data_IF_243669437733
#
_entry.id   IF_243669437733
#
_cell.length_a   1.000
_cell.length_b   1.000
_cell.length_c   1.000
_cell.angle_alpha   90.00
_cell.angle_beta   90.00
_cell.angle_gamma   90.00
#
_symmetry.space_group_name_H-M   'P 1'
#
loop_
_entity.id
_entity.type
_entity.pdbx_description
1 polymer ?
#
# COMPACT_ATOMS: atom_id res chain seq x y z
N UNK A 1 2.26 18.06 0.81
CA UNK A 1 2.10 17.60 -0.66
C UNK A 1 1.10 17.06 -1.56
N UNK A 2 0.07 16.35 -0.62
CA UNK A 2 -1.20 15.73 -0.84
C UNK A 2 -2.55 16.50 -1.46
N UNK A 3 -2.38 17.78 -1.32
CA UNK A 3 -3.17 18.94 -1.36
C UNK A 3 -3.11 19.91 -2.83
N UNK A 4 -2.03 19.57 -3.82
CA UNK A 4 -2.02 20.62 -4.97
C UNK A 4 -3.00 19.96 -5.57
N UNK A 5 -3.41 18.89 -5.41
CA UNK A 5 -3.99 18.27 -6.57
C UNK A 5 -5.63 18.19 -6.37
N UNK A 6 -6.08 19.31 -5.35
CA UNK A 6 -7.74 18.97 -4.84
C UNK A 6 -8.44 20.81 -5.63
N UNK A 7 -7.33 21.43 -5.93
CA UNK A 7 -8.10 22.40 -6.37
C UNK A 7 -7.90 22.84 -7.85
N UNK A 8 -7.92 21.73 -8.88
CA UNK A 8 -7.94 22.06 -10.51
C UNK A 8 -9.50 21.22 -10.58
N UNK A 9 -10.04 20.92 -9.79
CA UNK A 9 -11.64 20.37 -10.04
C UNK A 9 -12.66 20.60 -10.12
N UNK A 10 -12.58 22.03 -9.71
CA UNK A 10 -13.55 22.84 -9.48
C UNK A 10 -14.13 23.75 -10.30
N UNK A 11 -13.57 24.03 -11.47
CA UNK A 11 -13.01 25.18 -12.03
C UNK A 11 -13.35 25.32 -13.77
N UNK A 12 -13.84 24.22 -14.12
CA UNK A 12 -14.36 24.04 -15.49
C UNK A 12 -15.64 23.43 -15.75
N UNK A 13 -16.46 24.50 -15.83
CA UNK A 13 -17.88 24.07 -16.60
C UNK A 13 -18.57 25.69 -16.99
N UNK A 14 -18.03 25.87 -18.37
CA UNK A 14 -20.17 26.57 -19.05
C UNK A 14 -19.32 27.94 -19.55
N UNK A 15 -18.76 27.70 -20.92
CA UNK A 15 -19.30 28.90 -21.97
C UNK A 15 -18.89 28.25 -23.30
N UNK A 16 -20.01 27.99 -24.25
CA UNK A 16 -20.06 27.15 -25.31
C UNK A 16 -19.46 28.50 -26.40
N UNK A 17 -19.08 27.55 -27.52
CA UNK A 17 -18.61 28.13 -28.78
C UNK A 17 -17.95 27.42 -29.59
N UNK A 18 -18.69 26.57 -30.67
CA UNK A 18 -18.66 26.16 -31.98
C UNK A 18 -18.05 27.29 -32.61
N UNK A 19 -16.79 26.35 -33.64
CA UNK A 19 -15.69 27.44 -34.90
C UNK A 19 -14.40 27.30 -34.51
N UNK A 20 -13.76 26.26 -34.05
CA UNK A 20 -12.47 25.93 -33.80
C UNK A 20 -12.10 24.73 -34.32
N UNK A 21 -12.38 23.68 -34.88
CA UNK A 21 -12.92 22.17 -35.55
C UNK A 21 -12.10 21.98 -36.84
N UNK A 22 -11.56 22.57 -37.67
CA UNK A 22 -11.17 22.34 -38.77
C UNK A 22 -9.71 22.34 -39.12
N UNK A 23 -9.07 23.37 -38.76
CA UNK A 23 -7.36 23.82 -39.30
C UNK A 23 -6.52 23.39 -38.05
N UNK A 24 -6.76 22.28 -37.25
CA UNK A 24 -5.43 21.66 -36.94
C UNK A 24 -5.38 20.13 -37.37
N UNK A 25 -6.14 19.79 -37.74
CA UNK A 25 -6.10 18.36 -38.08
C UNK A 25 -5.06 18.30 -39.69
N UNK A 26 -4.45 19.47 -39.90
CA UNK A 26 -3.86 19.24 -41.21
C UNK A 26 -2.43 19.68 -40.76
N UNK A 27 -2.12 19.68 -39.67
CA UNK A 27 -0.78 20.21 -39.27
C UNK A 27 -0.33 18.86 -38.23
N UNK A 28 -1.09 18.15 -38.13
CA UNK A 28 -0.77 16.83 -37.03
C UNK A 28 -0.35 15.94 -38.18
N UNK A 29 -0.38 15.64 -39.10
CA UNK A 29 -0.14 14.40 -40.47
C UNK A 29 1.33 15.02 -40.96
N UNK A 30 2.06 16.34 -40.44
CA UNK A 30 3.46 16.52 -41.51
C UNK A 30 4.02 16.03 -39.89
N UNK A 31 4.39 16.48 -38.96
CA UNK A 31 5.10 15.78 -38.32
C UNK A 31 5.18 14.48 -37.36
N UNK A 32 4.80 13.72 -37.66
CA UNK A 32 4.60 12.09 -37.37
C UNK A 32 5.82 11.17 -38.46
N UNK A 33 6.20 11.97 -39.60
CA UNK A 33 6.78 10.90 -40.60
C UNK A 33 8.47 11.47 -40.62
N UNK A 34 8.90 12.12 -39.86
CA UNK A 34 11.09 12.30 -39.61
C UNK A 34 11.11 11.93 -38.54
N UNK A 35 10.46 11.37 -37.36
CA UNK A 35 10.92 10.73 -35.78
C UNK A 35 10.99 9.33 -36.20
N UNK A 36 10.32 8.93 -37.13
CA UNK A 36 10.09 7.16 -36.97
C UNK A 36 11.74 6.89 -37.63
N UNK A 37 12.19 7.18 -38.16
CA UNK A 37 14.10 6.73 -39.16
C UNK A 37 14.78 6.99 -38.24
N UNK A 38 15.07 7.42 -37.36
CA UNK A 38 16.03 7.85 -36.10
C UNK A 38 16.46 7.05 -35.27
N UNK A 39 15.51 5.92 -34.35
CA UNK A 39 15.69 5.14 -33.21
C UNK A 39 15.81 3.41 -33.54
N UNK A 40 15.36 2.87 -34.73
CA UNK A 40 15.83 1.65 -34.85
C UNK A 40 17.07 1.51 -35.36
N UNK A 41 18.09 2.44 -35.76
CA UNK A 41 19.19 2.38 -35.54
C UNK A 41 20.35 2.10 -34.15
N UNK A 42 19.66 2.46 -33.21
CA UNK A 42 20.12 2.57 -32.24
C UNK A 42 19.55 1.15 -31.32
N UNK A 43 18.87 0.35 -31.84
CA UNK A 43 18.41 -0.54 -31.08
C UNK A 43 19.12 -2.22 -31.46
N UNK A 44 19.93 -2.10 -32.65
CA UNK A 44 20.85 -3.29 -32.80
C UNK A 44 22.29 -2.76 -32.18
N UNK A 45 23.05 -2.27 -30.93
CA UNK A 45 24.34 -1.81 -31.12
C UNK A 45 24.29 -2.22 -29.44
N UNK A 46 23.67 -3.09 -28.63
CA UNK A 46 23.84 -2.85 -27.22
C UNK A 46 23.50 -4.73 -27.14
N UNK A 47 23.34 -5.75 -27.73
CA UNK A 47 23.01 -6.90 -27.23
C UNK A 47 24.30 -7.79 -27.77
N UNK A 48 25.26 -7.62 -27.35
CA UNK A 48 27.24 -8.22 -27.18
C UNK A 48 27.59 -7.31 -25.83
N UNK A 49 27.78 -8.84 -24.93
CA UNK A 49 28.58 -8.22 -23.34
C UNK A 49 28.05 -8.26 -22.57
N UNK A 50 27.48 -9.23 -21.89
CA UNK A 50 28.09 -9.54 -20.40
C UNK A 50 27.21 -10.66 -20.13
N UNK A 51 27.58 -12.01 -20.73
CA UNK A 51 27.59 -12.97 -20.15
C UNK A 51 29.23 -13.55 -20.09
N UNK A 52 28.96 -13.06 -18.61
CA UNK A 52 30.53 -13.72 -17.69
C UNK A 52 30.71 -13.10 -16.28
N UNK A 53 29.95 -13.68 -15.36
CA UNK A 53 30.89 -13.54 -14.42
C UNK A 53 29.94 -13.94 -13.04
N UNK A 54 30.03 -15.11 -12.23
CA UNK A 54 30.35 -15.98 -10.97
C UNK A 54 28.57 -16.03 -10.84
N UNK A 55 28.63 -17.70 -11.54
CA UNK A 55 28.43 -18.26 -10.32
C UNK A 55 29.07 -18.55 -9.22
N UNK A 56 28.45 -18.26 -7.98
CA UNK A 56 29.31 -18.57 -6.76
C UNK A 56 28.52 -19.50 -6.11
N UNK A 57 29.02 -20.11 -5.45
CA UNK A 57 28.42 -21.50 -4.96
C UNK A 57 27.87 -20.96 -3.51
N UNK A 58 27.17 -21.53 -3.03
CA UNK A 58 26.32 -20.93 -1.85
C UNK A 58 26.88 -22.18 -0.47
N UNK A 59 27.14 -21.32 0.14
CA UNK A 59 27.31 -21.71 1.73
C UNK A 59 26.08 -21.17 2.45
N UNK A 60 25.20 -22.04 2.44
CA UNK A 60 23.81 -21.88 3.23
C UNK A 60 24.58 -21.80 5.06
N UNK A 61 24.50 -21.12 5.43
CA UNK A 61 24.56 -21.36 6.94
C UNK A 61 23.08 -21.22 7.40
N UNK A 62 22.83 -22.09 7.83
CA UNK A 62 21.05 -22.35 8.66
C UNK A 62 21.48 -21.95 9.84
N UNK A 63 20.92 -20.70 10.15
CA UNK A 63 20.50 -19.81 11.47
C UNK A 63 18.93 -19.94 11.57
N UNK A 64 19.04 -20.72 12.30
CA UNK A 64 17.55 -21.11 12.93
C UNK A 64 16.63 -20.16 13.16
N UNK A 65 16.26 -19.94 12.49
CA UNK A 65 14.96 -18.67 12.48
C UNK A 65 13.74 -19.77 12.85
N UNK A 66 13.69 -19.42 14.70
CA UNK A 66 12.40 -20.02 15.56
C UNK A 66 11.18 -19.67 14.15
N UNK A 67 10.56 -20.68 13.17
CA UNK A 67 9.51 -20.33 12.80
C UNK A 67 8.25 -19.95 13.76
N UNK A 68 7.81 -18.59 13.56
CA UNK A 68 6.84 -17.53 13.94
C UNK A 68 5.70 -18.81 13.79
N UNK A 69 5.20 -19.63 14.33
CA UNK A 69 4.41 -20.38 13.94
C UNK A 69 2.75 -19.96 14.60
N UNK A 70 1.70 -19.66 13.80
CA UNK A 70 0.83 -18.84 14.27
C UNK A 70 -0.19 -20.50 15.39
N UNK A 71 -0.42 -20.19 16.60
CA UNK A 71 -1.06 -20.06 18.22
C UNK A 71 -1.62 -21.71 17.64
N UNK A 72 -1.86 -22.01 16.18
CA UNK A 72 -2.16 -23.79 16.01
C UNK A 72 -1.59 -24.68 14.67
N UNK A 73 -0.46 -23.91 14.95
CA UNK A 73 1.01 -24.58 13.89
C UNK A 73 0.88 -24.48 12.24
N UNK A 74 -0.10 -23.16 11.80
CA UNK A 74 0.23 -23.16 10.43
C UNK A 74 1.09 -21.95 10.60
N UNK A 75 1.95 -22.21 9.23
CA UNK A 75 3.20 -21.05 8.97
C UNK A 75 2.42 -19.93 8.58
N UNK A 76 2.28 -18.62 8.98
CA UNK A 76 2.18 -16.93 8.76
C UNK A 76 2.21 -17.13 6.71
N UNK A 77 1.64 -16.05 6.51
CA UNK A 77 1.83 -16.03 5.29
C UNK A 77 0.66 -14.99 4.56
N UNK A 78 1.60 -13.69 4.10
CA UNK A 78 0.77 -12.39 4.22
C UNK A 78 0.08 -12.81 3.17
N UNK A 79 0.17 -13.38 2.16
CA UNK A 79 -0.26 -13.68 0.27
C UNK A 79 -1.32 -14.31 0.76
N UNK A 80 -1.84 -14.83 1.56
CA UNK A 80 -3.41 -15.68 1.47
C UNK A 80 -4.07 -14.47 2.42
N UNK A 81 -3.61 -13.47 3.28
CA UNK A 81 -4.29 -12.21 3.83
C UNK A 81 -5.08 -11.66 2.55
N UNK A 82 -4.02 -11.20 1.67
CA UNK A 82 -4.31 -10.20 0.73
C UNK A 82 -4.61 -10.98 -0.50
N UNK A 83 -4.28 -11.87 -0.98
CA UNK A 83 -5.34 -13.00 -2.50
C UNK A 83 -6.91 -12.84 -1.95
N UNK A 84 -7.49 -12.12 -2.43
CA UNK A 84 -8.69 -12.01 -1.60
C UNK A 84 -9.91 -11.16 -2.85
N UNK A 85 -10.57 -11.31 -3.06
CA UNK A 85 -11.53 -10.14 -3.85
C UNK A 85 -12.61 -9.53 -2.65
N UNK A 86 -12.81 -10.16 -1.84
CA UNK A 86 -12.97 -9.09 -0.69
C UNK A 86 -11.98 -7.79 -0.03
N UNK A 87 -13.60 -7.03 0.32
CA UNK A 87 -12.25 -5.63 1.73
C UNK A 87 -12.02 -6.34 2.43
N UNK A 88 -10.20 -6.08 2.53
CA UNK A 88 -9.64 -5.57 4.06
C UNK A 88 -9.71 -4.81 4.79
N UNK A 89 -10.24 -4.66 5.47
CA UNK A 89 -10.87 -3.74 6.35
C UNK A 89 -9.68 -3.39 7.84
N UNK A 90 -8.82 -2.17 7.42
CA UNK A 90 -8.20 -1.92 8.72
C UNK A 90 -9.30 -1.36 9.70
N UNK A 91 -9.42 -2.46 10.94
CA UNK A 91 -10.32 -2.27 11.82
C UNK A 91 -9.74 -1.24 12.82
N UNK A 92 -8.67 -1.69 13.33
CA UNK A 92 -7.67 -0.83 14.44
C UNK A 92 -6.30 -0.54 14.36
N UNK A 93 -6.08 0.59 14.76
CA UNK A 93 -4.58 1.12 14.08
C UNK A 93 -3.96 1.63 15.78
N UNK A 94 -2.43 1.44 15.52
CA UNK A 94 -1.58 2.37 16.84
C UNK A 94 -1.44 3.14 16.72
N UNK A 95 -1.32 3.94 15.23
CA UNK A 95 -1.25 5.09 14.68
C UNK A 95 -2.15 5.85 14.89
N UNK A 96 -1.84 7.20 14.64
CA UNK A 96 -3.56 8.10 14.87
C UNK A 96 -3.42 8.37 13.94
N UNK A 97 -5.35 8.12 14.16
CA UNK A 97 -6.10 7.90 12.49
C UNK A 97 -6.91 9.67 12.17
N UNK A 98 -5.97 10.91 13.33
CA UNK A 98 -6.35 11.80 13.41
C UNK A 98 -5.38 12.72 12.89
N UNK A 99 -4.92 13.69 12.65
CA UNK A 99 -3.76 14.88 12.24
C UNK A 99 -4.45 16.09 11.49
N UNK A 100 -3.79 17.22 11.53
CA UNK A 100 -3.74 18.90 11.11
C UNK A 100 -2.70 19.10 9.67
N UNK A 101 -3.48 19.65 9.16
CA UNK A 101 -2.71 20.46 8.29
C UNK A 101 -2.25 21.90 8.36
N UNK A 102 -1.10 21.53 8.15
CA UNK A 102 0.09 22.96 8.60
C UNK A 102 -0.97 24.12 7.69
N UNK A 103 -1.08 23.87 6.13
CA UNK A 103 -1.89 24.79 5.25
C UNK A 103 -3.00 25.14 5.92
N UNK A 104 -4.00 24.07 6.70
CA UNK A 104 -5.43 24.61 7.23
C UNK A 104 -4.77 24.79 8.42
N UNK A 105 -5.23 25.80 9.12
CA UNK A 105 -5.04 26.08 10.19
C UNK A 105 -6.85 25.93 11.18
N UNK A 106 -6.37 25.34 12.17
CA UNK A 106 -7.70 24.67 13.10
C UNK A 106 -8.98 23.34 12.20
N UNK A 107 -8.51 22.95 11.67
CA UNK A 107 -8.85 21.94 10.66
C UNK A 107 -8.63 20.46 11.32
N UNK A 108 -8.88 19.91 12.37
CA UNK A 108 -8.94 18.29 12.42
C UNK A 108 -9.28 17.14 11.27
N UNK A 109 -8.25 16.80 10.98
CA UNK A 109 -8.68 15.62 9.70
C UNK A 109 -8.74 14.50 10.54
N UNK A 110 -10.12 13.61 10.51
CA UNK A 110 -9.81 12.05 10.98
C UNK A 110 -10.14 11.17 9.96
N UNK A 111 -9.51 10.17 9.84
CA UNK A 111 -9.61 8.88 8.70
C UNK A 111 -10.30 7.76 9.47
N UNK A 112 -11.45 7.24 8.57
CA UNK A 112 -12.14 6.09 9.01
C UNK A 112 -12.49 5.79 7.52
N UNK A 113 -13.15 4.12 8.14
CA UNK A 113 -13.61 3.52 7.51
C UNK A 113 -12.55 3.08 5.90
N UNK A 114 -11.53 2.76 6.56
CA UNK A 114 -9.85 2.70 5.54
C UNK A 114 -10.11 1.03 5.26
N UNK A 115 -9.87 0.74 4.16
CA UNK A 115 -9.87 -0.64 3.58
C UNK A 115 -8.91 -0.77 2.09
N UNK A 116 -8.05 -2.25 2.57
CA UNK A 116 -7.15 -2.53 0.81
C UNK A 116 -8.56 -3.53 -0.20
N UNK A 117 -8.56 -2.53 -1.50
CA UNK A 117 -9.28 -3.31 -2.12
C UNK A 117 -8.01 -3.90 -3.63
N UNK A 118 -8.26 -4.80 -3.53
CA UNK A 118 -6.73 -5.72 -4.45
C UNK A 118 -7.29 -5.32 -5.63
N UNK A 119 -6.43 -5.26 -6.65
CA UNK A 119 -6.20 -4.63 -8.35
C UNK A 119 -5.83 -5.78 -9.03
N UNK A 120 -4.77 -6.19 -8.70
CA UNK A 120 -4.10 -7.55 -8.21
C UNK A 120 -3.25 -8.54 -7.89
N UNK A 121 -2.50 -9.68 -7.93
CA UNK A 121 -1.34 -9.89 -6.98
C UNK A 121 -0.76 -11.22 -7.63
N UNK A 122 0.94 -11.19 -7.10
CA UNK A 122 1.49 -12.15 -7.98
C UNK A 122 2.23 -13.05 -6.65
N UNK A 123 3.09 -13.98 -7.06
CA UNK A 123 3.99 -13.99 -5.73
C UNK A 123 4.81 -13.16 -5.55
N UNK A 124 4.96 -11.92 -5.91
CA UNK A 124 6.45 -10.81 -5.39
C UNK A 124 5.73 -9.75 -4.92
N UNK A 125 4.52 -9.77 -5.90
CA UNK A 125 3.82 -7.64 -5.43
C UNK A 125 2.20 -8.54 -5.27
N UNK A 126 1.87 -7.49 -4.80
CA UNK A 126 0.56 -7.33 -4.28
C UNK A 126 -0.16 -5.60 -4.63
N UNK A 127 -0.63 -5.60 -5.66
CA UNK A 127 -1.33 -4.12 -6.41
C UNK A 127 -2.90 -3.95 -5.47
N UNK A 128 -3.29 -2.60 -5.15
CA UNK A 128 -3.95 -2.58 -4.19
C UNK A 128 -4.48 -1.03 -4.30
N UNK A 129 -5.96 -0.49 -4.15
CA UNK A 129 -6.67 1.17 -3.55
C UNK A 129 -6.53 1.04 -2.28
N UNK A 130 -5.96 1.82 -1.63
CA UNK A 130 -6.55 1.93 0.00
C UNK A 130 -7.57 2.81 -0.05
N UNK A 131 -8.57 2.72 0.12
CA UNK A 131 -9.73 3.61 0.12
C UNK A 131 -9.98 4.50 2.02
N UNK A 132 -10.35 5.07 1.75
CA UNK A 132 -10.95 5.98 3.37
C UNK A 132 -12.12 7.00 3.23
N UNK A 133 -12.59 7.70 4.13
CA UNK A 133 -13.07 8.69 4.50
C UNK A 133 -12.51 9.49 5.26
N UNK A 134 -12.41 10.43 4.66
CA UNK A 134 -11.70 11.85 5.68
C UNK A 134 -12.99 12.72 5.73
N UNK A 135 -12.81 13.15 7.02
CA UNK A 135 -14.61 14.18 7.68
C UNK A 135 -15.49 13.90 6.63
N UNK A 136 -15.71 12.65 5.84
CA UNK A 136 -17.11 12.48 5.10
C UNK A 136 -16.73 12.97 3.74
N UNK A 137 -15.59 12.91 3.38
CA UNK A 137 -14.99 13.06 2.04
C UNK A 137 -14.07 11.35 1.58
N UNK A 138 -14.79 10.61 0.81
CA UNK A 138 -13.95 9.42 -0.11
C UNK A 138 -12.39 10.13 -0.60
N UNK A 139 -11.45 9.49 -0.04
CA UNK A 139 -10.17 9.39 -0.65
C UNK A 139 -9.71 8.25 -1.45
N UNK A 140 -8.79 7.89 -2.40
CA UNK A 140 -8.53 6.66 -2.70
C UNK A 140 -7.07 6.88 -2.90
N UNK A 141 -6.16 6.31 -2.58
CA UNK A 141 -4.89 5.66 -2.78
C UNK A 141 -3.85 5.12 -3.67
N UNK A 142 -3.21 4.64 -4.14
CA UNK A 142 -2.95 3.50 -5.30
C UNK A 142 -1.62 3.24 -4.53
N UNK A 143 -1.42 1.97 -3.83
CA UNK A 143 0.17 1.09 -3.78
C UNK A 143 0.35 0.00 -4.08
N UNK A 144 1.66 0.03 -4.14
CA UNK A 144 2.08 -1.24 -4.33
C UNK A 144 2.78 -2.02 -3.57
N UNK A 145 2.40 -3.47 -2.55
CA UNK A 145 3.19 -3.94 -1.50
C UNK A 145 4.24 -5.22 -2.74
N UNK A 146 5.26 -5.04 -2.01
CA UNK A 146 6.65 -5.71 -2.71
C UNK A 146 6.88 -7.06 -1.34
N UNK A 147 6.25 -8.10 -1.86
CA UNK A 147 6.50 -9.59 -0.81
C UNK A 147 8.38 -9.26 -0.57
N UNK A 148 8.63 -9.93 0.98
CA UNK A 148 10.08 -10.30 1.15
C UNK A 148 10.03 -11.90 0.66
N UNK A 149 11.06 -12.44 0.08
CA UNK A 149 11.22 -13.63 -0.79
C UNK A 149 11.42 -14.27 0.05
N UNK A 150 12.15 -14.28 0.97
CA UNK A 150 13.15 -14.54 1.95
C UNK A 150 12.94 -15.97 2.68
N UNK A 151 11.41 -15.58 3.90
CA UNK A 151 10.86 -16.33 3.99
C UNK A 151 9.99 -16.67 3.44
N UNK A 152 9.62 -18.31 3.04
CA UNK A 152 9.11 -18.79 2.39
C UNK A 152 7.76 -19.61 3.23
N UNK A 153 6.40 -19.40 3.25
CA UNK A 153 6.07 -18.32 2.88
C UNK A 153 5.87 -16.88 3.15
N UNK A 154 6.07 -15.95 2.43
CA UNK A 154 6.19 -14.62 2.83
C UNK A 154 5.33 -14.57 4.12
N UNK A 155 6.20 -13.45 4.58
CA UNK A 155 5.66 -13.04 6.11
C UNK A 155 5.27 -11.29 6.45
N UNK A 156 6.17 -11.13 5.26
CA UNK A 156 6.83 -9.20 5.24
C UNK A 156 6.06 -8.91 4.04
N UNK A 157 6.29 -7.25 3.68
CA UNK A 157 6.23 -6.78 2.84
C UNK A 157 7.15 -5.58 2.86
N UNK A 158 7.57 -4.49 1.90
CA UNK A 158 7.26 -3.20 1.82
C UNK A 158 6.67 -2.50 0.93
N UNK A 159 6.23 -1.42 1.55
CA UNK A 159 5.04 -0.88 0.95
C UNK A 159 5.14 0.64 0.27
N UNK A 160 4.49 1.01 -1.32
CA UNK A 160 5.11 2.18 -2.07
C UNK A 160 3.95 2.73 -2.33
N UNK A 161 4.06 3.82 -2.31
CA UNK A 161 2.62 4.84 -2.56
C UNK A 161 3.14 5.27 -4.62
N UNK A 162 2.03 4.80 -5.26
CA UNK A 162 2.18 5.05 -6.65
C UNK A 162 1.46 6.19 -7.25
N UNK A 163 1.06 6.63 -6.21
CA UNK A 163 0.10 8.31 -6.58
C UNK A 163 0.96 9.24 -6.12
N UNK A 164 1.99 8.66 -5.50
CA UNK A 164 3.15 10.16 -4.83
C UNK A 164 4.26 10.30 -5.83
N UNK A 165 4.75 11.57 -5.52
CA UNK A 165 5.76 11.52 -6.58
C UNK A 165 7.18 10.93 -6.23
N UNK A 166 7.74 10.60 -5.27
CA UNK A 166 8.43 9.17 -4.95
C UNK A 166 7.76 8.45 -4.43
N UNK A 167 8.19 7.08 -5.35
CA UNK A 167 7.24 6.17 -5.53
C UNK A 167 8.43 4.83 -4.24
N UNK A 168 9.25 5.55 -3.58
CA UNK A 168 10.31 4.95 -2.60
C UNK A 168 9.71 4.23 -1.44
N UNK A 169 9.51 2.72 -1.25
CA UNK A 169 8.93 2.15 0.01
C UNK A 169 8.75 3.27 1.43
N UNK A 170 8.00 3.19 1.31
CA UNK A 170 7.74 4.02 2.76
C UNK A 170 7.16 3.47 4.53
N UNK A 171 6.67 2.44 3.79
CA UNK A 171 6.41 1.18 4.91
C UNK A 171 6.54 -0.09 4.75
N UNK A 172 7.40 -0.55 5.86
CA UNK A 172 7.57 -2.23 5.97
C UNK A 172 6.60 -3.30 7.27
N UNK A 173 5.53 -3.51 6.39
CA UNK A 173 4.66 -4.51 7.17
C UNK A 173 5.26 -5.85 7.36
N UNK A 174 5.14 -6.61 8.49
CA UNK A 174 5.22 -7.71 9.18
C UNK A 174 4.25 -8.53 9.58
N UNK A 175 3.75 -9.73 9.29
CA UNK A 175 2.76 -10.36 9.79
C UNK A 175 3.41 -10.98 10.55
N UNK A 176 1.88 -10.60 11.94
CA UNK A 176 2.33 -11.31 13.54
C UNK A 176 1.40 -12.42 13.43
N UNK A 177 0.06 -11.87 12.99
CA UNK A 177 -0.80 -13.24 13.14
C UNK A 177 -1.80 -13.16 12.70
N UNK A 178 -2.67 -14.59 12.13
CA UNK A 178 -3.92 -14.68 10.92
C UNK A 178 -4.49 -15.99 11.63
N UNK A 179 -5.82 -15.92 11.95
CA UNK A 179 -6.81 -16.56 12.20
C UNK A 179 -8.06 -16.29 11.67
N UNK A 180 -9.16 -16.85 11.15
CA UNK A 180 -10.50 -16.26 11.09
C UNK A 180 -10.87 -15.26 10.48
N UNK A 181 -10.03 -15.32 9.24
CA UNK A 181 -10.09 -14.18 8.23
C UNK A 181 -9.68 -12.84 9.00
N UNK A 182 -9.19 -13.00 10.23
CA UNK A 182 -8.76 -11.85 10.70
C UNK A 182 -7.18 -11.85 11.30
N UNK A 183 -5.77 -10.68 10.94
CA UNK A 183 -4.76 -10.67 11.17
C UNK A 183 -3.90 -9.23 11.86
N UNK A 184 -2.90 -9.71 12.23
CA UNK A 184 -2.54 -8.47 12.84
C UNK A 184 -1.20 -8.39 12.02
N UNK A 185 -0.59 -6.99 11.86
CA UNK A 185 0.55 -6.40 10.95
C UNK A 185 1.21 -5.91 12.12
N UNK A 186 2.58 -5.68 12.22
CA UNK A 186 3.48 -4.73 12.47
C UNK A 186 3.52 -3.81 11.72
N UNK A 187 3.89 -2.46 11.76
CA UNK A 187 3.86 -1.87 10.73
C UNK A 187 5.12 -0.85 11.24
N UNK A 188 6.10 -0.70 10.16
CA UNK A 188 7.57 0.05 10.50
C UNK A 188 7.66 1.04 9.47
N UNK A 189 7.52 2.51 9.69
CA UNK A 189 7.92 4.09 9.11
C UNK A 189 9.00 3.25 8.49
N UNK A 190 9.60 3.88 7.07
CA UNK A 190 10.87 3.61 6.45
C UNK A 190 11.42 5.12 6.28
N UNK A 191 10.59 6.56 6.72
CA UNK A 191 11.37 7.84 6.68
C UNK A 191 12.51 7.70 7.37
N UNK A 192 13.46 8.14 6.54
CA UNK A 192 14.88 8.96 7.79
C UNK A 192 14.99 9.61 8.70
N UNK A 193 13.82 10.54 9.37
CA UNK A 193 13.57 11.16 10.32
C UNK A 193 12.99 10.83 12.43
N UNK A 194 12.08 9.24 11.26
CA UNK A 194 11.17 9.20 12.75
C UNK A 194 11.44 7.77 13.76
N UNK A 195 13.17 7.94 12.90
CA UNK A 195 13.86 6.40 13.85
C UNK A 195 14.94 6.90 14.66
N UNK A 196 14.67 8.26 15.14
CA UNK A 196 15.61 8.62 16.41
C UNK A 196 14.86 8.30 17.77
N UNK A 197 15.02 7.03 18.22
CA UNK A 197 15.09 7.34 19.72
C UNK A 197 13.93 5.82 20.20
N UNK A 198 13.28 5.28 19.96
CA UNK A 198 12.39 3.78 20.60
C UNK A 198 12.95 2.74 20.26
N UNK A 199 13.64 2.26 20.93
CA UNK A 199 14.22 0.65 21.57
C UNK A 199 13.68 -0.52 22.10
N UNK A 200 12.52 0.52 23.22
CA UNK A 200 12.11 -0.43 24.10
C UNK A 200 10.31 -0.36 24.54
N UNK A 201 9.62 0.17 23.24
CA UNK A 201 8.03 -0.13 23.44
C UNK A 201 7.29 -1.15 22.39
N UNK A 202 6.60 -1.54 23.00
CA UNK A 202 5.79 -2.50 21.91
C UNK A 202 5.64 -1.76 20.33
N UNK A 203 5.46 -2.38 19.57
CA UNK A 203 5.14 -2.35 18.35
C UNK A 203 3.87 -1.26 17.50
N UNK A 204 3.94 -0.95 16.62
CA UNK A 204 3.19 -0.01 15.73
C UNK A 204 2.42 -1.47 15.15
N UNK A 205 0.98 -1.16 15.00
CA UNK A 205 0.40 -2.74 14.57
C UNK A 205 -0.71 -2.00 14.13
N UNK A 206 -1.30 -2.72 13.43
CA UNK A 206 -2.75 -3.05 12.14
C UNK A 206 -3.52 -3.95 12.11
N UNK A 207 -4.53 -4.31 12.86
CA UNK A 207 -5.47 -4.82 12.80
C UNK A 207 -6.31 -5.33 11.29
N UNK A 208 -6.05 -5.82 11.08
CA UNK A 208 -7.23 -6.36 9.54
C UNK A 208 -7.98 -7.53 9.63
N UNK A 209 -9.32 -7.15 8.99
CA UNK A 209 -9.91 -8.05 9.04
C UNK A 209 -11.03 -7.86 7.77
N UNK A 210 -10.94 -8.96 7.16
CA UNK A 210 -11.95 -9.77 5.89
C UNK A 210 -13.26 -9.54 6.27
N UNK A 211 -14.09 -9.04 5.28
CA UNK A 211 -15.81 -8.60 5.52
C UNK A 211 -16.35 -9.42 4.58
N UNK A 212 -17.76 -10.62 4.82
CA UNK A 212 -18.02 -11.18 3.92
C UNK A 212 -20.04 -10.44 4.12
N UNK A 213 -20.17 -8.94 4.64
CA UNK A 213 -21.17 -8.68 4.90
C UNK A 213 -21.48 -8.34 6.36
N UNK A 214 -22.09 -7.59 6.62
CA UNK A 214 -22.75 -7.23 8.25
C UNK A 214 -21.77 -6.32 8.57
N UNK A 215 -22.01 -6.25 10.16
CA UNK A 215 -21.08 -5.17 10.76
C UNK A 215 -19.34 -6.17 11.01
N UNK A 216 -18.43 -5.84 10.93
CA UNK A 216 -17.35 -6.41 11.38
C UNK A 216 -17.28 -6.31 12.99
N UNK A 217 -16.63 -7.65 13.43
CA UNK A 217 -16.36 -7.34 14.67
C UNK A 217 -14.87 -8.78 14.74
N UNK A 218 -13.77 -8.16 15.40
CA UNK A 218 -12.30 -8.62 15.29
C UNK A 218 -12.74 -10.07 16.33
N UNK A 219 -12.10 -11.44 16.32
CA UNK A 219 -12.91 -12.47 16.88
C UNK A 219 -11.62 -11.84 18.24
N UNK A 220 -11.89 -12.85 19.50
CA UNK A 220 -11.33 -12.70 20.61
C UNK A 220 -9.70 -12.99 21.12
N UNK A 221 -9.53 -14.07 19.77
CA UNK A 221 -7.75 -14.37 19.87
C UNK A 221 -7.21 -13.73 19.00
N UNK A 222 -7.70 -12.94 18.00
CA UNK A 222 -7.19 -11.77 17.41
C UNK A 222 -7.00 -10.36 18.12
N UNK A 223 -8.28 -10.37 18.80
CA UNK A 223 -7.81 -9.13 20.05
C UNK A 223 -7.02 -9.34 20.86
N UNK A 224 -6.59 -10.23 21.42
CA UNK A 224 -5.95 -11.22 22.26
C UNK A 224 -4.27 -10.67 21.50
N UNK A 225 -4.07 -11.13 20.53
CA UNK A 225 -3.03 -11.44 19.30
C UNK A 225 -2.71 -9.43 19.20
N UNK A 226 -3.21 -9.05 19.38
CA UNK A 226 -3.42 -7.13 18.66
C UNK A 226 -2.73 -6.80 20.01
N UNK A 227 -3.26 -7.05 21.79
CA UNK A 227 -3.30 -6.24 22.63
C UNK A 227 -1.75 -7.11 23.24
N UNK A 228 -1.63 -8.04 22.80
CA UNK A 228 0.15 -9.19 23.24
C UNK A 228 1.02 -8.41 22.22
N UNK A 229 0.96 -7.74 21.39
CA UNK A 229 2.61 -7.47 20.55
C UNK A 229 2.26 -6.23 20.39
N UNK A 230 1.15 -5.02 20.53
CA UNK A 230 1.30 -3.94 20.12
C UNK A 230 0.79 -2.86 21.07
N UNK A 231 1.49 -1.42 20.96
CA UNK A 231 0.95 -0.22 22.01
C UNK A 231 -0.47 -0.54 22.50
N UNK A 232 -0.33 -0.24 23.48
CA UNK A 232 -1.79 0.28 24.05
C UNK A 232 -2.94 1.50 23.62
N UNK A 233 -1.97 2.31 23.00
CA UNK A 233 -2.84 3.60 22.61
C UNK A 233 -3.03 2.85 21.58
N UNK A 234 -4.49 3.35 20.80
CA UNK A 234 -4.98 2.53 19.66
C UNK A 234 -6.32 3.12 18.92
N UNK A 235 -6.50 3.06 18.00
CA UNK A 235 -7.41 3.82 17.35
C UNK A 235 -8.37 3.35 16.62
N UNK A 236 -9.68 3.03 16.62
CA UNK A 236 -10.57 1.98 16.09
C UNK A 236 -11.11 2.71 14.65
N UNK A 237 -10.47 2.28 13.57
CA UNK A 237 -10.97 3.43 12.23
C UNK A 237 -12.50 2.76 11.84
N UNK A 238 -12.78 1.40 11.93
CA UNK A 238 -13.87 0.63 11.30
C UNK A 238 -15.24 1.34 12.03
N UNK A 239 -16.08 1.71 11.63
CA UNK A 239 -17.77 2.21 12.46
C UNK A 239 -18.86 1.02 11.13
N UNK A 240 -19.46 0.99 11.79
CA UNK A 240 -21.00 0.39 11.34
C UNK A 240 -21.37 0.62 10.15
N UNK A 241 -21.25 1.95 9.82
CA UNK A 241 -21.91 2.92 8.85
C UNK A 241 -20.86 2.64 7.69
N UNK A 242 -19.08 2.33 8.11
CA UNK A 242 -18.71 1.84 6.71
C UNK A 242 -19.13 0.95 5.58
N UNK A 243 -20.25 -0.02 6.36
CA UNK A 243 -20.39 -1.26 5.60
C UNK A 243 -21.62 -0.69 4.30
N UNK A 244 -22.16 0.82 4.75
CA UNK A 244 -23.65 0.88 4.36
C UNK A 244 -22.69 1.97 2.67
#
# INVERSE_FOLDING_TARGET
FLLQTILTSVFIRRIPGERYITMFRLLAASLIRQHLARDIVRLCALSISLEAFFRSEMVAEAAATGGLASNNGAQLNIFKVFNTTLRVWIYQTTQSNVFTDENIEGVIFEQKCIFNKMINITSEKYHFYRKMNVNGVKLTSHYMGEFDQTPQPPISMLVSDLSASNISPFEHMTLLYLKGGCSVFKIELLEKAKNKGRTTGLADCEMYVKKKGGPIRPSDDCTKAYEKNCKTETYVTYDASCGV
#
